data_IF_334278494656
#
_entry.id   IF_334278494656
#
_cell.length_a   1.000
_cell.length_b   1.000
_cell.length_c   1.000
_cell.angle_alpha   90.00
_cell.angle_beta   90.00
_cell.angle_gamma   90.00
#
_symmetry.space_group_name_H-M   'P 1'
#
loop_
_entity.id
_entity.type
_entity.pdbx_description
1 polymer ?
#
# COMPACT_ATOMS: atom_id res chain seq x y z
N UNK A 1 11.89 -58.04 28.10
CA UNK A 1 12.15 -57.45 27.08
C UNK A 1 11.19 -57.08 25.80
N UNK A 2 9.97 -58.34 25.46
CA UNK A 2 9.04 -58.12 24.57
C UNK A 2 7.71 -56.86 24.91
N UNK A 3 7.86 -56.21 25.62
CA UNK A 3 7.12 -55.43 25.86
C UNK A 3 7.82 -53.72 25.37
N UNK A 4 9.19 -53.82 25.91
CA UNK A 4 9.78 -52.63 25.19
C UNK A 4 10.22 -52.67 23.73
N UNK A 5 9.87 -53.81 22.89
CA UNK A 5 10.06 -53.88 21.42
C UNK A 5 9.14 -53.28 20.58
N UNK A 6 7.72 -53.67 21.31
CA UNK A 6 6.14 -53.90 21.08
C UNK A 6 6.14 -51.99 21.18
N UNK A 7 6.82 -51.13 22.20
CA UNK A 7 6.77 -49.88 22.25
C UNK A 7 7.62 -49.21 21.52
N UNK A 8 8.77 -49.42 20.87
CA UNK A 8 9.68 -49.01 19.58
C UNK A 8 8.73 -49.00 18.21
N UNK A 9 8.05 -50.63 18.12
CA UNK A 9 7.34 -50.68 16.85
C UNK A 9 6.00 -49.38 16.77
N UNK A 10 5.32 -49.31 17.70
CA UNK A 10 4.30 -48.64 17.68
C UNK A 10 4.39 -47.19 17.74
N UNK A 11 5.48 -46.55 18.53
CA UNK A 11 6.04 -44.99 18.00
C UNK A 11 6.70 -44.82 17.01
N UNK A 12 7.18 -45.94 16.28
CA UNK A 12 7.90 -45.59 14.53
C UNK A 12 6.44 -45.63 13.71
N UNK A 13 5.45 -46.23 14.18
CA UNK A 13 4.14 -46.47 13.19
C UNK A 13 3.36 -44.72 13.43
N UNK A 14 3.61 -44.32 14.90
CA UNK A 14 3.02 -43.15 15.03
C UNK A 14 3.74 -42.18 13.93
N UNK A 15 4.90 -42.34 13.88
CA UNK A 15 5.75 -40.82 12.90
C UNK A 15 5.43 -41.03 11.50
N UNK A 16 5.62 -42.15 10.87
CA UNK A 16 5.19 -42.10 9.44
C UNK A 16 4.01 -41.33 9.00
N UNK A 17 3.19 -41.15 9.65
CA UNK A 17 1.94 -39.95 9.26
C UNK A 17 2.33 -38.88 8.88
N UNK A 18 3.19 -38.31 10.13
CA UNK A 18 3.97 -37.11 10.27
C UNK A 18 4.21 -36.94 8.95
N UNK A 19 5.83 -37.57 9.08
CA UNK A 19 6.66 -37.45 8.51
C UNK A 19 6.34 -37.41 6.66
N UNK A 20 5.30 -38.10 6.24
CA UNK A 20 4.31 -37.73 5.06
C UNK A 20 4.23 -36.61 4.70
N UNK A 21 3.53 -35.87 5.97
CA UNK A 21 3.01 -34.65 5.50
C UNK A 21 4.10 -33.47 5.30
N UNK A 22 5.06 -33.57 5.93
CA UNK A 22 6.23 -33.02 6.39
C UNK A 22 6.94 -32.83 4.91
N UNK A 23 7.37 -34.45 4.47
CA UNK A 23 7.79 -34.64 3.19
C UNK A 23 6.80 -34.11 1.87
N UNK A 24 4.88 -33.82 1.61
CA UNK A 24 4.52 -33.20 1.12
C UNK A 24 4.98 -31.78 1.02
N UNK A 25 4.54 -31.31 2.37
CA UNK A 25 5.41 -29.29 2.19
C UNK A 25 6.81 -29.06 1.79
N UNK A 26 7.66 -29.95 2.09
CA UNK A 26 9.12 -30.16 1.36
C UNK A 26 8.92 -29.94 0.04
N UNK A 27 8.10 -30.86 -0.36
CA UNK A 27 8.08 -31.31 -1.98
C UNK A 27 7.51 -29.94 -3.06
N UNK A 28 6.22 -28.98 -2.51
CA UNK A 28 5.80 -27.94 -2.66
C UNK A 28 7.26 -26.56 -2.45
N UNK A 29 7.23 -26.89 -1.39
CA UNK A 29 8.57 -25.48 -1.66
C UNK A 29 9.51 -25.66 -2.24
N UNK A 30 10.07 -27.31 -2.40
CA UNK A 30 10.80 -27.58 -3.24
C UNK A 30 10.45 -26.74 -4.63
N UNK A 31 9.22 -27.58 -5.22
CA UNK A 31 8.73 -26.88 -6.63
C UNK A 31 8.90 -25.31 -6.78
N UNK A 32 8.52 -24.58 -5.46
CA UNK A 32 8.82 -22.81 -5.95
C UNK A 32 10.00 -22.12 -6.37
N UNK A 33 11.04 -23.19 -6.05
CA UNK A 33 12.35 -23.00 -6.26
C UNK A 33 12.65 -22.52 -7.50
N UNK A 34 11.80 -23.55 -8.22
CA UNK A 34 11.99 -23.55 -10.03
C UNK A 34 11.42 -22.41 -10.43
N UNK A 35 10.74 -21.81 -9.94
CA UNK A 35 9.57 -20.80 -10.62
C UNK A 35 10.66 -19.01 -10.54
N UNK A 36 10.53 -18.43 -11.50
CA UNK A 36 11.12 -17.39 -11.73
C UNK A 36 10.65 -16.24 -10.74
N UNK A 37 11.28 -15.46 -9.96
CA UNK A 37 10.32 -14.34 -8.88
C UNK A 37 9.75 -13.45 -9.42
N UNK A 38 8.34 -13.15 -9.34
CA UNK A 38 7.17 -11.84 -9.54
C UNK A 38 7.91 -11.22 -8.88
N UNK A 39 8.85 -10.46 -8.31
CA UNK A 39 8.94 -9.60 -8.14
C UNK A 39 9.63 -8.24 -8.49
N UNK A 40 9.80 -7.10 -8.49
CA UNK A 40 9.95 -5.50 -9.28
C UNK A 40 11.07 -5.21 -8.67
N UNK A 41 11.77 -4.64 -9.41
CA UNK A 41 13.25 -4.66 -8.15
C UNK A 41 13.73 -2.48 -8.14
N UNK A 42 12.72 -2.67 -6.75
CA UNK A 42 12.50 -1.33 -6.72
C UNK A 42 13.81 -0.74 -5.96
N UNK A 43 15.07 0.65 -6.16
CA UNK A 43 14.59 1.50 -6.88
C UNK A 43 14.59 1.78 -8.26
N UNK A 44 15.15 0.22 -9.18
CA UNK A 44 15.81 0.68 -10.27
C UNK A 44 14.99 0.15 -11.39
N UNK A 45 13.87 -0.32 -11.14
CA UNK A 45 12.44 -0.87 -11.52
C UNK A 45 11.41 -0.62 -11.10
N UNK A 46 10.26 0.56 -11.68
CA UNK A 46 9.42 1.08 -11.25
C UNK A 46 8.35 0.27 -12.31
N UNK A 47 7.14 -0.05 -11.30
CA UNK A 47 6.01 -0.57 -11.50
C UNK A 47 4.95 0.75 -12.41
N UNK A 48 4.36 0.43 -13.30
CA UNK A 48 3.62 1.03 -14.80
C UNK A 48 2.58 1.51 -13.90
N UNK A 49 2.23 2.67 -13.45
CA UNK A 49 1.04 3.17 -12.81
C UNK A 49 -0.13 3.07 -13.70
N UNK A 50 -1.31 3.29 -13.59
CA UNK A 50 -2.58 3.45 -14.43
C UNK A 50 -2.56 5.06 -14.67
N UNK A 51 -3.61 5.24 -16.21
CA UNK A 51 -4.11 6.55 -16.21
C UNK A 51 -4.71 7.46 -15.20
N UNK A 52 -5.30 6.42 -14.39
CA UNK A 52 -6.11 6.91 -13.33
C UNK A 52 -5.35 7.02 -11.83
N UNK A 53 -4.39 6.86 -11.91
CA UNK A 53 -3.34 6.78 -10.55
C UNK A 53 -3.65 8.26 -9.70
N UNK A 54 -3.88 7.89 -8.28
CA UNK A 54 -4.26 9.03 -7.97
C UNK A 54 -2.74 9.24 -6.59
N UNK A 55 -1.87 10.15 -7.62
CA UNK A 55 -0.49 10.54 -7.07
C UNK A 55 -0.64 11.79 -6.13
N UNK A 56 0.39 12.25 -6.48
CA UNK A 56 0.56 13.76 -6.02
C UNK A 56 -0.70 14.59 -6.43
N UNK A 57 -1.25 15.36 -5.93
CA UNK A 57 -2.19 16.42 -6.32
C UNK A 57 -1.35 17.72 -7.03
N UNK A 58 -1.34 18.17 -8.51
CA UNK A 58 -0.96 19.08 -8.98
C UNK A 58 -1.62 20.63 -8.98
N UNK A 59 -1.09 21.37 -8.23
CA UNK A 59 -1.82 22.58 -8.09
C UNK A 59 -1.28 23.82 -9.83
N UNK A 60 -2.43 24.10 -10.26
CA UNK A 60 -1.56 25.63 -10.92
C UNK A 60 -2.38 27.02 -10.36
N UNK A 61 -1.66 27.79 -10.21
CA UNK A 61 -1.67 29.18 -9.11
C UNK A 61 -2.40 29.98 -10.30
N UNK A 62 -2.27 30.04 -11.57
CA UNK A 62 -2.80 30.86 -12.64
C UNK A 62 -4.40 30.77 -12.92
N UNK A 63 -5.01 29.76 -12.61
CA UNK A 63 -6.29 29.05 -12.83
C UNK A 63 -7.31 28.87 -11.26
N UNK A 64 -6.39 29.09 -10.56
CA UNK A 64 -7.20 29.59 -8.85
C UNK A 64 -8.09 30.86 -9.04
N UNK A 65 -9.22 30.70 -8.64
CA UNK A 65 -9.91 31.64 -8.43
C UNK A 65 -10.78 31.93 -6.81
N UNK A 66 -10.19 31.14 -6.62
CA UNK A 66 -10.18 31.08 -4.86
C UNK A 66 -12.00 30.63 -4.45
N UNK A 67 -12.65 29.72 -4.83
CA UNK A 67 -13.83 29.44 -4.88
C UNK A 67 -14.24 28.81 -3.67
N UNK A 68 -12.76 28.38 -2.85
CA UNK A 68 -12.91 27.33 -1.80
C UNK A 68 -13.91 26.03 -1.68
N UNK A 69 -14.00 25.24 -3.30
CA UNK A 69 -14.50 24.22 -3.58
C UNK A 69 -13.39 22.85 -3.33
N UNK A 70 -12.34 23.28 -3.06
CA UNK A 70 -11.43 21.95 -2.11
C UNK A 70 -11.76 22.15 -1.19
N UNK A 71 -11.59 22.75 -0.19
CA UNK A 71 -11.75 23.07 0.95
C UNK A 71 -12.68 22.28 1.77
N UNK A 72 -14.52 22.45 1.20
CA UNK A 72 -15.70 22.17 1.22
C UNK A 72 -16.10 21.20 0.88
N UNK A 73 -15.19 20.13 -0.09
CA UNK A 73 -15.28 18.84 -0.59
C UNK A 73 -14.72 17.93 0.29
N UNK A 74 -13.27 18.65 0.63
CA UNK A 74 -12.29 17.48 1.53
C UNK A 74 -12.89 16.85 2.65
N UNK A 75 -12.74 15.32 2.68
CA UNK A 75 -13.43 14.65 3.97
C UNK A 75 -12.79 15.14 5.21
N UNK A 76 -11.55 16.19 5.01
CA UNK A 76 -11.09 16.18 6.26
C UNK A 76 -11.15 17.70 6.04
N UNK A 77 -11.24 18.41 5.63
CA UNK A 77 -11.23 20.28 5.19
C UNK A 77 -9.31 20.68 5.23
N UNK A 78 -8.59 19.50 4.52
CA UNK A 78 -7.40 19.99 4.88
C UNK A 78 -6.80 20.89 3.89
N UNK A 79 -7.12 21.09 2.45
CA UNK A 79 -6.47 22.19 1.52
C UNK A 79 -6.95 23.80 2.28
N UNK A 80 -5.59 24.60 2.80
CA UNK A 80 -5.71 26.19 3.22
C UNK A 80 -5.93 26.75 2.18
N UNK A 81 -6.75 27.76 1.93
CA UNK A 81 -6.79 28.67 0.85
C UNK A 81 -6.97 29.99 0.90
N UNK A 82 -5.68 31.17 1.12
CA UNK A 82 -5.87 32.71 1.66
C UNK A 82 -6.49 33.65 0.42
N UNK A 83 -7.53 34.11 0.71
CA UNK A 83 -7.71 35.17 0.09
C UNK A 83 -7.82 36.40 0.46
N UNK A 84 -7.43 37.30 -0.04
CA UNK A 84 -7.98 39.15 0.35
C UNK A 84 -8.63 39.31 -0.76
N UNK A 85 -10.18 39.89 -0.32
CA UNK A 85 -10.98 41.17 -0.91
C UNK A 85 -10.11 42.21 -1.39
N UNK A 86 -10.00 42.33 -2.39
CA UNK A 86 -9.45 44.17 -2.92
C UNK A 86 -10.75 44.63 -3.45
N UNK A 87 -11.04 45.79 -2.68
CA UNK A 87 -12.16 46.56 -2.52
C UNK A 87 -12.09 47.70 -3.73
N UNK A 88 -10.80 47.69 -4.52
CA UNK A 88 -10.55 48.46 -5.80
C UNK A 88 -11.24 48.15 -7.19
N UNK A 89 -10.85 46.36 -6.79
CA UNK A 89 -11.35 45.34 -8.45
C UNK A 89 -12.59 44.87 -8.25
N UNK A 90 -13.72 45.00 -6.61
CA UNK A 90 -14.38 44.00 -6.30
C UNK A 90 -14.16 42.54 -6.92
N UNK A 91 -12.59 42.51 -6.62
CA UNK A 91 -12.66 40.73 -7.09
C UNK A 91 -11.80 40.16 -5.75
N UNK A 92 -11.98 38.81 -5.18
CA UNK A 92 -10.91 38.13 -4.57
C UNK A 92 -9.65 37.55 -5.01
N UNK A 93 -8.43 38.54 -4.58
CA UNK A 93 -7.03 37.77 -5.31
C UNK A 93 -6.52 36.51 -4.68
N UNK A 94 -6.39 35.10 -5.09
CA UNK A 94 -5.60 34.53 -4.20
C UNK A 94 -4.28 34.75 -3.57
N UNK A 95 -4.20 34.60 -2.60
CA UNK A 95 -2.64 35.05 -2.25
C UNK A 95 -1.80 33.71 -1.76
N UNK A 96 -2.56 32.28 -1.43
CA UNK A 96 -1.23 31.40 -0.81
C UNK A 96 -2.59 30.14 -1.10
N UNK A 97 -2.41 28.62 -1.31
CA UNK A 97 -2.66 27.45 -1.15
C UNK A 97 -1.62 26.65 -0.61
N UNK A 98 -1.90 26.07 0.33
CA UNK A 98 -1.45 24.77 0.63
C UNK A 98 -2.41 23.49 1.06
N UNK A 99 -1.39 22.33 1.00
CA UNK A 99 -2.03 21.02 1.34
C UNK A 99 -1.01 20.54 2.09
N UNK A 100 -0.96 19.78 3.25
CA UNK A 100 -0.37 19.21 4.11
C UNK A 100 -0.19 17.46 3.46
N UNK A 101 0.70 17.15 2.56
CA UNK A 101 0.56 16.48 2.29
C UNK A 101 0.53 14.91 2.85
N UNK A 102 0.86 15.03 4.34
CA UNK A 102 1.19 13.85 5.22
C UNK A 102 -0.07 13.47 5.85
N UNK A 103 -1.16 14.35 5.55
CA UNK A 103 -2.69 13.88 5.65
C UNK A 103 -3.67 13.39 4.82
N UNK A 104 -2.92 13.35 3.38
CA UNK A 104 -3.62 12.97 2.40
C UNK A 104 -3.20 11.29 1.88
N UNK A 105 -1.74 11.20 2.27
CA UNK A 105 -1.37 9.91 2.09
C UNK A 105 -1.64 8.67 3.22
N UNK A 106 -2.00 9.28 4.79
CA UNK A 106 -2.64 8.38 5.41
C UNK A 106 -4.07 7.77 5.25
N UNK A 107 -5.18 8.21 4.14
CA UNK A 107 -6.53 7.92 4.34
C UNK A 107 -6.61 6.86 2.91
#
# INVERSE_FOLDING_TARGET
MFPMVTGFMNYGHQTVRPARYIGQGFMITLSHTNFLPVTIQYPYEKLITSEHFHGRIHFEFDKCIACEVCARVCPIDLPVVDQKFEMDIRKERFLNYSIILEFVYFW
#
